data_IF_816982706760
#
_entry.id   IF_816982706760
#
_cell.length_a   1.000
_cell.length_b   1.000
_cell.length_c   1.000
_cell.angle_alpha   90.00
_cell.angle_beta   90.00
_cell.angle_gamma   90.00
#
_symmetry.space_group_name_H-M   'P 1'
#
loop_
_entity.id
_entity.type
_entity.pdbx_description
1 polymer ?
2 polymer ?
3 polymer ?
4 non-polymer ?
5 non-polymer ?
6 water ?
#
loop_
_entity_poly.entity_id
_entity_poly.type
_entity_poly.pdbx_seq_one_letter_code
_entity_poly.pdbx_strand_id
2 'polydeoxyribonucleotide' '(DG8)(DG)(DG)(DG)(DT)(DC)(DC)(DT)' ?
3 'polydeoxyribonucleotide' '(DA)(DG)(DG)(DA)(DC)(DC)(DC)' ?
#
# COMPACT_ATOMS: atom_id res chain seq x y z
N UNK A 26 -11.04 24.06 4.60
CA UNK A 26 -12.18 23.58 3.80
C UNK A 26 -12.34 22.05 3.88
N UNK A 27 -13.59 21.60 3.76
CA UNK A 27 -13.92 20.19 3.89
C UNK A 27 -13.64 19.43 2.60
N UNK A 28 -12.83 18.38 2.70
CA UNK A 28 -12.47 17.54 1.57
C UNK A 28 -13.46 16.40 1.40
N UNK A 29 -13.31 15.67 0.29
CA UNK A 29 -13.98 14.39 0.09
C UNK A 29 -12.97 13.44 -0.52
N UNK A 30 -12.49 12.50 0.27
CA UNK A 30 -11.49 11.56 -0.20
C UNK A 30 -12.08 10.18 -0.38
N UNK A 31 -11.57 9.44 -1.35
CA UNK A 31 -11.96 8.06 -1.52
C UNK A 31 -10.73 7.16 -1.45
N UNK A 32 -10.86 6.08 -0.70
CA UNK A 32 -9.83 5.08 -0.63
C UNK A 32 -10.29 3.84 -1.35
N UNK A 33 -9.44 3.25 -2.17
CA UNK A 33 -9.78 2.07 -2.95
C UNK A 33 -8.85 0.92 -2.63
N UNK A 34 -9.43 -0.24 -2.37
CA UNK A 34 -8.71 -1.38 -1.87
C UNK A 34 -9.14 -2.61 -2.65
N UNK A 35 -8.22 -3.22 -3.38
CA UNK A 35 -8.56 -4.38 -4.20
C UNK A 35 -8.60 -5.66 -3.39
N UNK A 36 -9.72 -6.37 -3.44
CA UNK A 36 -9.85 -7.63 -2.73
C UNK A 36 -8.70 -8.55 -3.11
N UNK A 37 -8.10 -9.18 -2.10
CA UNK A 37 -6.99 -10.13 -2.29
C UNK A 37 -6.29 -9.96 -3.63
N UNK A 38 -5.36 -9.02 -3.71
CA UNK A 38 -4.83 -8.59 -4.99
C UNK A 38 -4.19 -9.67 -5.87
N UNK A 39 -3.10 -10.25 -5.41
CA UNK A 39 -2.39 -11.26 -6.19
C UNK A 39 -3.33 -12.41 -6.55
N UNK A 40 -4.14 -12.80 -5.57
CA UNK A 40 -5.15 -13.84 -5.77
C UNK A 40 -5.98 -13.56 -7.02
N UNK A 41 -6.56 -12.37 -7.07
CA UNK A 41 -7.39 -11.95 -8.19
C UNK A 41 -6.67 -12.05 -9.52
N UNK A 42 -5.44 -11.56 -9.57
CA UNK A 42 -4.70 -11.52 -10.83
C UNK A 42 -4.42 -12.93 -11.36
N UNK A 43 -4.00 -13.84 -10.48
CA UNK A 43 -3.75 -15.22 -10.87
C UNK A 43 -4.96 -15.84 -11.55
N UNK A 44 -6.10 -15.84 -10.86
CA UNK A 44 -7.35 -16.28 -11.47
C UNK A 44 -7.55 -15.63 -12.83
N UNK A 45 -7.71 -14.30 -12.84
CA UNK A 45 -7.88 -13.59 -14.09
C UNK A 45 -6.83 -14.04 -15.11
N UNK A 46 -5.73 -14.59 -14.64
CA UNK A 46 -4.68 -15.09 -15.54
C UNK A 46 -5.04 -16.49 -16.01
N UNK A 47 -5.21 -17.39 -15.05
CA UNK A 47 -5.59 -18.77 -15.34
C UNK A 47 -6.98 -19.10 -14.78
N UNK A 48 -8.02 -18.82 -15.57
CA UNK A 48 -9.42 -19.06 -15.20
C UNK A 48 -9.62 -20.39 -14.48
N UNK A 49 -8.89 -21.41 -14.93
CA UNK A 49 -8.94 -22.73 -14.34
C UNK A 49 -8.57 -22.68 -12.86
N UNK A 50 -8.81 -21.52 -12.22
CA UNK A 50 -8.67 -21.39 -10.77
C UNK A 50 -9.89 -20.72 -10.13
N UNK A 51 -10.69 -20.02 -10.94
CA UNK A 51 -11.90 -19.36 -10.46
C UNK A 51 -12.72 -20.23 -9.50
N UNK A 52 -12.84 -21.50 -9.84
CA UNK A 52 -13.59 -22.48 -9.05
C UNK A 52 -12.83 -23.01 -7.85
N UNK A 53 -11.53 -22.72 -7.77
CA UNK A 53 -10.67 -23.43 -6.83
C UNK A 53 -10.00 -22.55 -5.79
N UNK A 54 -10.07 -22.98 -4.51
CA UNK A 54 -9.43 -22.31 -3.37
C UNK A 54 -7.93 -22.10 -3.64
N UNK A 55 -7.45 -20.85 -3.53
CA UNK A 55 -6.11 -20.51 -4.02
C UNK A 55 -5.31 -19.61 -3.09
N UNK A 56 -4.01 -19.85 -3.03
CA UNK A 56 -3.09 -19.03 -2.28
C UNK A 56 -1.86 -18.66 -3.11
N UNK A 57 -1.48 -17.39 -3.05
CA UNK A 57 -0.24 -16.99 -3.68
C UNK A 57 0.90 -17.24 -2.70
N UNK A 58 1.96 -17.84 -3.21
CA UNK A 58 3.05 -18.33 -2.39
C UNK A 58 4.32 -17.52 -2.62
N UNK A 59 4.86 -16.97 -1.54
CA UNK A 59 6.15 -16.30 -1.55
C UNK A 59 7.03 -17.13 -0.64
N UNK A 60 8.04 -17.78 -1.23
CA UNK A 60 8.86 -18.71 -0.48
C UNK A 60 7.99 -19.78 0.19
N UNK A 61 8.12 -19.84 1.52
CA UNK A 61 7.46 -20.85 2.34
C UNK A 61 6.08 -20.38 2.83
N UNK A 62 5.65 -19.20 2.40
CA UNK A 62 4.42 -18.61 2.89
C UNK A 62 3.31 -18.47 1.87
N UNK A 63 2.12 -18.16 2.37
CA UNK A 63 0.97 -17.85 1.54
C UNK A 63 0.56 -16.43 1.89
N UNK A 64 1.00 -15.46 1.09
CA UNK A 64 0.87 -14.06 1.46
C UNK A 64 -0.52 -13.48 1.18
N UNK A 65 -1.28 -14.18 0.35
CA UNK A 65 -2.68 -13.83 0.17
C UNK A 65 -3.41 -15.06 -0.37
N UNK A 66 -4.71 -14.92 -0.64
CA UNK A 66 -5.53 -16.03 -1.12
C UNK A 66 -6.99 -15.62 -1.32
N UNK A 67 -7.63 -16.17 -2.35
CA UNK A 67 -9.01 -15.82 -2.64
C UNK A 67 -9.92 -16.10 -1.47
N UNK A 68 -11.14 -15.59 -1.55
CA UNK A 68 -12.11 -15.76 -0.47
C UNK A 68 -12.66 -17.20 -0.38
N UNK A 69 -12.81 -17.84 -1.54
CA UNK A 69 -13.16 -19.26 -1.58
C UNK A 69 -12.27 -20.07 -0.65
N UNK A 70 -10.97 -19.78 -0.68
CA UNK A 70 -10.00 -20.49 0.14
C UNK A 70 -9.87 -19.91 1.56
N UNK A 71 -10.45 -18.73 1.80
CA UNK A 71 -10.45 -18.17 3.15
C UNK A 71 -11.43 -18.96 4.01
N UNK A 72 -12.45 -19.50 3.36
CA UNK A 72 -13.48 -20.27 4.05
C UNK A 72 -12.89 -21.49 4.75
N UNK A 73 -11.88 -22.09 4.13
CA UNK A 73 -11.36 -23.36 4.59
C UNK A 73 -10.25 -23.20 5.68
N UNK A 74 -10.26 -22.07 6.39
CA UNK A 74 -9.35 -21.87 7.52
C UNK A 74 -8.19 -20.91 7.23
N UNK A 75 -7.67 -21.00 6.02
CA UNK A 75 -6.58 -20.14 5.53
C UNK A 75 -6.68 -18.73 6.04
N UNK A 76 -5.51 -18.10 6.21
CA UNK A 76 -5.41 -16.74 6.73
C UNK A 76 -4.21 -16.05 6.08
N UNK A 77 -4.37 -14.77 5.75
CA UNK A 77 -3.25 -14.00 5.20
C UNK A 77 -1.94 -14.27 5.95
N UNK A 78 -0.83 -14.30 5.21
CA UNK A 78 0.50 -14.52 5.78
C UNK A 78 0.62 -15.80 6.64
N UNK A 79 0.05 -16.91 6.16
CA UNK A 79 0.13 -18.19 6.90
C UNK A 79 1.17 -19.19 6.35
N UNK A 80 1.66 -20.08 7.21
CA UNK A 80 2.64 -21.07 6.78
C UNK A 80 2.05 -22.14 5.86
N UNK A 81 2.73 -22.42 4.75
CA UNK A 81 2.19 -23.30 3.71
C UNK A 81 1.95 -24.71 4.20
N UNK A 82 2.80 -25.17 5.13
CA UNK A 82 2.60 -26.49 5.74
C UNK A 82 1.23 -26.51 6.40
N UNK A 83 1.08 -25.72 7.47
CA UNK A 83 -0.19 -25.57 8.15
C UNK A 83 -1.33 -25.35 7.15
N UNK A 84 -1.08 -24.56 6.09
CA UNK A 84 -2.09 -24.28 5.07
C UNK A 84 -2.86 -25.52 4.57
N UNK A 85 -2.20 -26.35 3.77
CA UNK A 85 -2.74 -27.63 3.30
C UNK A 85 -3.30 -28.55 4.41
N UNK A 86 -2.66 -28.52 5.58
CA UNK A 86 -3.18 -29.23 6.76
C UNK A 86 -4.50 -28.59 7.19
N UNK A 87 -4.69 -27.34 6.79
CA UNK A 87 -5.90 -26.60 7.10
C UNK A 87 -6.88 -26.70 5.94
N UNK A 88 -6.34 -27.01 4.77
CA UNK A 88 -7.10 -27.06 3.53
C UNK A 88 -6.36 -27.96 2.56
N UNK A 89 -6.42 -29.27 2.81
CA UNK A 89 -5.78 -30.28 1.95
C UNK A 89 -5.91 -29.92 0.47
N UNK A 90 -7.12 -29.52 0.05
CA UNK A 90 -7.39 -29.21 -1.34
C UNK A 90 -7.12 -27.74 -1.67
N UNK A 91 -5.96 -27.23 -1.24
CA UNK A 91 -5.56 -25.84 -1.50
C UNK A 91 -4.60 -25.69 -2.69
N UNK A 92 -5.03 -25.06 -3.77
CA UNK A 92 -4.12 -24.84 -4.91
C UNK A 92 -2.96 -23.90 -4.50
N UNK A 93 -1.87 -23.89 -5.28
CA UNK A 93 -0.77 -22.96 -5.03
C UNK A 93 -0.10 -22.42 -6.30
N UNK A 94 0.04 -21.10 -6.34
CA UNK A 94 0.70 -20.42 -7.44
C UNK A 94 1.83 -19.59 -6.85
N UNK A 95 2.83 -19.24 -7.68
CA UNK A 95 3.94 -18.46 -7.18
C UNK A 95 3.82 -16.98 -7.49
N UNK A 96 3.82 -16.17 -6.44
CA UNK A 96 3.80 -14.72 -6.57
C UNK A 96 5.11 -14.14 -6.07
N UNK A 97 6.21 -14.76 -6.50
CA UNK A 97 7.54 -14.25 -6.23
C UNK A 97 8.00 -13.46 -7.46
N UNK A 98 7.23 -13.51 -8.53
CA UNK A 98 7.41 -12.57 -9.62
C UNK A 98 6.30 -11.54 -9.60
N UNK A 99 6.62 -10.38 -9.06
CA UNK A 99 5.64 -9.31 -8.85
C UNK A 99 5.39 -8.53 -10.13
N UNK A 100 5.74 -9.13 -11.26
CA UNK A 100 5.74 -8.43 -12.53
C UNK A 100 4.34 -8.34 -13.12
N UNK A 101 3.61 -9.46 -13.07
CA UNK A 101 2.24 -9.47 -13.55
C UNK A 101 1.41 -8.54 -12.69
N UNK A 102 1.80 -8.44 -11.42
CA UNK A 102 1.00 -7.75 -10.40
C UNK A 102 1.02 -6.24 -10.50
N UNK A 103 2.17 -5.67 -10.88
CA UNK A 103 2.30 -4.23 -10.92
C UNK A 103 1.80 -3.62 -12.24
N UNK A 104 1.75 -4.44 -13.29
CA UNK A 104 1.14 -3.99 -14.53
C UNK A 104 -0.30 -3.63 -14.24
N UNK A 105 -0.97 -4.51 -13.51
CA UNK A 105 -2.33 -4.33 -13.07
C UNK A 105 -2.38 -3.24 -12.03
N UNK A 106 -1.38 -3.22 -11.16
CA UNK A 106 -1.30 -2.20 -10.14
C UNK A 106 -1.47 -0.83 -10.79
N UNK A 107 -0.71 -0.58 -11.85
CA UNK A 107 -0.77 0.71 -12.52
C UNK A 107 -1.94 0.87 -13.49
N UNK A 108 -2.44 -0.23 -14.04
CA UNK A 108 -3.63 -0.15 -14.88
C UNK A 108 -4.77 0.40 -14.04
N UNK A 109 -4.80 -0.03 -12.78
CA UNK A 109 -5.81 0.42 -11.81
C UNK A 109 -5.66 1.91 -11.54
N UNK A 110 -4.44 2.32 -11.21
CA UNK A 110 -4.13 3.72 -10.95
C UNK A 110 -4.46 4.60 -12.15
N UNK A 111 -4.10 4.15 -13.35
CA UNK A 111 -4.37 4.92 -14.55
C UNK A 111 -5.86 5.03 -14.80
N UNK A 112 -6.58 3.95 -14.50
CA UNK A 112 -8.03 3.94 -14.66
C UNK A 112 -8.66 5.02 -13.83
N UNK A 113 -8.12 5.21 -12.63
CA UNK A 113 -8.68 6.15 -11.67
C UNK A 113 -8.28 7.58 -11.98
N UNK A 114 -7.08 7.76 -12.54
CA UNK A 114 -6.58 9.08 -12.89
C UNK A 114 -7.46 9.76 -13.94
N UNK A 115 -8.12 8.94 -14.73
CA UNK A 115 -9.03 9.43 -15.75
C UNK A 115 -10.21 10.15 -15.11
N UNK A 116 -10.50 9.79 -13.87
CA UNK A 116 -11.54 10.45 -13.10
C UNK A 116 -11.04 11.80 -12.59
N UNK A 117 -10.10 11.74 -11.65
CA UNK A 117 -9.40 12.93 -11.18
C UNK A 117 -7.91 12.65 -11.26
N UNK A 118 -7.15 13.62 -11.80
CA UNK A 118 -5.71 13.47 -12.03
C UNK A 118 -4.92 13.15 -10.77
N UNK A 119 -5.38 13.63 -9.62
CA UNK A 119 -4.63 13.47 -8.38
C UNK A 119 -4.93 12.16 -7.67
N UNK A 120 -4.06 11.17 -7.89
CA UNK A 120 -4.25 9.82 -7.35
C UNK A 120 -2.99 9.33 -6.62
N UNK A 121 -3.14 9.06 -5.33
CA UNK A 121 -2.02 8.59 -4.53
C UNK A 121 -2.06 7.08 -4.33
N UNK A 122 -0.97 6.42 -4.69
CA UNK A 122 -0.88 4.98 -4.52
C UNK A 122 -0.36 4.64 -3.14
N UNK A 123 -0.77 3.49 -2.63
CA UNK A 123 -0.26 2.96 -1.38
C UNK A 123 -0.11 1.45 -1.52
N UNK A 124 1.13 0.99 -1.62
CA UNK A 124 1.37 -0.39 -1.99
C UNK A 124 0.89 -0.59 -3.41
N UNK A 125 0.64 -1.85 -3.78
CA UNK A 125 0.25 -2.14 -5.15
C UNK A 125 -1.26 -2.19 -5.36
N UNK A 126 -2.02 -2.35 -4.28
CA UNK A 126 -3.47 -2.58 -4.39
C UNK A 126 -4.34 -1.55 -3.71
N UNK A 127 -3.75 -0.41 -3.34
CA UNK A 127 -4.47 0.66 -2.67
C UNK A 127 -4.30 2.00 -3.38
N UNK A 128 -5.39 2.77 -3.49
CA UNK A 128 -5.34 4.09 -4.08
C UNK A 128 -6.16 5.13 -3.32
N UNK A 129 -5.62 6.34 -3.19
CA UNK A 129 -6.36 7.49 -2.70
C UNK A 129 -6.64 8.43 -3.87
N UNK A 130 -7.86 8.94 -3.96
CA UNK A 130 -8.18 10.01 -4.91
C UNK A 130 -8.90 11.15 -4.20
N UNK A 131 -8.59 12.38 -4.58
CA UNK A 131 -9.28 13.52 -4.00
C UNK A 131 -10.45 13.96 -4.88
N UNK A 132 -11.66 13.78 -4.36
CA UNK A 132 -12.88 13.99 -5.13
C UNK A 132 -13.52 15.35 -4.88
N UNK A 133 -12.90 16.13 -4.01
CA UNK A 133 -13.47 17.40 -3.56
C UNK A 133 -13.89 18.29 -4.72
N UNK A 134 -13.01 18.45 -5.71
CA UNK A 134 -13.33 19.26 -6.87
C UNK A 134 -14.34 18.61 -7.83
N UNK A 135 -14.22 17.30 -8.01
CA UNK A 135 -15.12 16.58 -8.88
C UNK A 135 -16.53 16.57 -8.28
N UNK A 136 -16.61 16.52 -6.96
CA UNK A 136 -17.91 16.60 -6.29
C UNK A 136 -18.55 17.98 -6.45
N UNK A 137 -17.81 19.04 -6.17
CA UNK A 137 -18.37 20.39 -6.27
C UNK A 137 -19.01 20.63 -7.62
N UNK A 138 -18.37 20.15 -8.67
CA UNK A 138 -18.89 20.31 -10.03
C UNK A 138 -20.20 19.58 -10.22
N UNK A 139 -20.26 18.31 -9.80
CA UNK A 139 -21.49 17.55 -9.93
C UNK A 139 -22.66 18.28 -9.30
N UNK A 140 -22.40 18.96 -8.19
CA UNK A 140 -23.44 19.67 -7.47
C UNK A 140 -23.74 21.00 -8.11
N UNK A 141 -22.68 21.72 -8.48
CA UNK A 141 -22.82 23.01 -9.13
C UNK A 141 -23.45 22.83 -10.50
N UNK A 142 -24.01 21.65 -10.74
CA UNK A 142 -24.76 21.36 -11.94
C UNK A 142 -25.99 20.55 -11.56
N UNK A 143 -26.45 20.73 -10.33
CA UNK A 143 -27.58 19.97 -9.84
C UNK A 143 -28.75 20.88 -9.48
N UNK A 144 -29.79 20.88 -10.32
CA UNK A 144 -30.93 21.77 -10.11
C UNK A 144 -31.36 21.69 -8.64
N UNK A 145 -31.60 22.87 -8.04
CA UNK A 145 -32.04 22.91 -6.65
C UNK A 145 -33.25 21.99 -6.41
N UNK A 146 -33.95 21.67 -7.50
CA UNK A 146 -35.14 20.85 -7.44
C UNK A 146 -34.79 19.40 -7.05
N UNK A 147 -33.98 18.78 -7.91
CA UNK A 147 -33.56 17.38 -7.78
C UNK A 147 -32.58 17.13 -6.62
N UNK A 148 -32.35 18.16 -5.81
CA UNK A 148 -31.46 18.07 -4.66
C UNK A 148 -31.84 16.96 -3.65
N UNK A 149 -33.13 16.72 -3.45
CA UNK A 149 -33.58 15.67 -2.54
C UNK A 149 -33.45 14.28 -3.17
N UNK A 150 -33.24 14.28 -4.49
CA UNK A 150 -33.15 13.05 -5.26
C UNK A 150 -31.83 12.32 -4.98
N UNK A 151 -30.81 13.11 -4.62
CA UNK A 151 -29.51 12.57 -4.26
C UNK A 151 -29.65 11.39 -3.31
N UNK A 152 -28.89 10.33 -3.57
CA UNK A 152 -28.98 9.12 -2.76
C UNK A 152 -27.61 8.51 -2.54
N UNK A 153 -27.55 7.39 -1.83
CA UNK A 153 -26.26 6.80 -1.51
C UNK A 153 -26.03 5.48 -2.23
N UNK A 154 -24.79 5.26 -2.65
CA UNK A 154 -24.36 3.96 -3.15
C UNK A 154 -23.52 3.22 -2.10
N UNK A 155 -23.93 2.01 -1.74
CA UNK A 155 -23.22 1.22 -0.76
C UNK A 155 -23.72 1.46 0.65
N UNK A 156 -22.89 1.11 1.65
CA UNK A 156 -23.28 1.24 3.04
C UNK A 156 -22.97 2.62 3.62
N UNK A 157 -23.79 3.07 4.57
CA UNK A 157 -23.52 4.23 5.40
C UNK A 157 -23.05 3.73 6.77
N UNK A 158 -21.84 4.10 7.18
CA UNK A 158 -21.26 3.56 8.40
C UNK A 158 -22.06 3.78 9.68
N UNK A 159 -22.15 2.72 10.48
CA UNK A 159 -22.93 2.71 11.71
C UNK A 159 -24.41 2.97 11.44
N UNK A 160 -24.81 2.65 10.21
CA UNK A 160 -26.18 2.82 9.78
C UNK A 160 -26.74 4.19 10.14
N UNK A 161 -25.88 5.19 10.11
CA UNK A 161 -26.28 6.51 10.55
C UNK A 161 -27.27 7.12 9.59
N UNK A 162 -28.37 7.66 10.12
CA UNK A 162 -29.39 8.22 9.26
C UNK A 162 -28.86 9.41 8.47
N UNK A 163 -29.22 9.46 7.19
CA UNK A 163 -28.82 10.57 6.34
C UNK A 163 -29.59 11.84 6.68
N UNK A 164 -28.92 12.98 6.59
CA UNK A 164 -29.52 14.30 6.75
C UNK A 164 -29.23 15.14 5.52
N UNK A 165 -30.18 15.16 4.59
CA UNK A 165 -29.95 15.79 3.29
C UNK A 165 -29.78 17.30 3.33
N UNK A 166 -30.19 17.92 4.43
CA UNK A 166 -30.15 19.38 4.55
C UNK A 166 -28.76 19.83 4.96
N UNK A 167 -27.92 18.85 5.27
CA UNK A 167 -26.58 19.11 5.76
C UNK A 167 -25.62 18.97 4.59
N UNK A 168 -25.20 20.10 4.05
CA UNK A 168 -24.36 20.11 2.85
C UNK A 168 -23.25 19.06 2.91
N UNK A 169 -22.64 18.91 4.08
CA UNK A 169 -21.55 17.95 4.28
C UNK A 169 -21.98 16.53 3.99
N UNK A 170 -23.22 16.21 4.34
CA UNK A 170 -23.78 14.90 4.02
C UNK A 170 -23.97 14.78 2.52
N UNK A 171 -24.29 15.89 1.88
CA UNK A 171 -24.58 15.89 0.46
C UNK A 171 -23.32 15.64 -0.35
N UNK A 172 -22.27 16.38 0.00
CA UNK A 172 -20.98 16.22 -0.68
C UNK A 172 -20.37 14.84 -0.51
N UNK A 173 -20.77 14.13 0.54
CA UNK A 173 -20.22 12.80 0.81
C UNK A 173 -21.01 11.70 0.12
N UNK A 174 -22.31 11.92 -0.04
CA UNK A 174 -23.14 10.97 -0.76
C UNK A 174 -22.78 10.97 -2.23
N UNK A 175 -22.59 12.15 -2.80
CA UNK A 175 -22.10 12.19 -4.15
C UNK A 175 -20.82 11.38 -4.16
N UNK A 176 -19.95 11.65 -3.20
CA UNK A 176 -18.69 10.94 -3.08
C UNK A 176 -18.84 9.44 -3.23
N UNK A 177 -19.87 8.88 -2.62
CA UNK A 177 -20.12 7.45 -2.69
C UNK A 177 -20.50 7.01 -4.11
N UNK A 178 -21.17 7.88 -4.85
CA UNK A 178 -21.66 7.54 -6.18
C UNK A 178 -20.50 7.46 -7.15
N UNK A 179 -19.59 8.41 -7.03
CA UNK A 179 -18.40 8.40 -7.86
C UNK A 179 -17.62 7.13 -7.58
N UNK A 180 -17.53 6.77 -6.30
CA UNK A 180 -16.84 5.54 -5.91
C UNK A 180 -17.47 4.33 -6.57
N UNK A 181 -18.81 4.27 -6.55
CA UNK A 181 -19.53 3.17 -7.17
C UNK A 181 -19.22 3.10 -8.67
N UNK A 182 -19.11 4.28 -9.27
CA UNK A 182 -18.76 4.39 -10.69
C UNK A 182 -17.36 3.86 -10.89
N UNK A 183 -16.43 4.31 -10.07
CA UNK A 183 -15.04 3.88 -10.15
C UNK A 183 -14.91 2.38 -9.98
N UNK A 184 -15.73 1.80 -9.11
CA UNK A 184 -15.62 0.37 -8.84
C UNK A 184 -16.20 -0.43 -9.97
N UNK A 185 -17.21 0.12 -10.64
CA UNK A 185 -17.82 -0.56 -11.76
C UNK A 185 -16.86 -0.53 -12.94
N UNK A 186 -16.22 0.61 -13.14
CA UNK A 186 -15.26 0.76 -14.22
C UNK A 186 -14.12 -0.21 -14.07
N UNK A 187 -13.63 -0.35 -12.84
CA UNK A 187 -12.51 -1.23 -12.60
C UNK A 187 -12.93 -2.62 -12.99
N UNK A 188 -14.18 -2.95 -12.72
CA UNK A 188 -14.66 -4.28 -12.99
C UNK A 188 -14.91 -4.50 -14.47
N UNK A 189 -15.69 -3.62 -15.07
CA UNK A 189 -16.03 -3.75 -16.49
C UNK A 189 -14.79 -3.75 -17.37
N UNK A 190 -13.82 -2.91 -17.01
CA UNK A 190 -12.66 -2.67 -17.86
C UNK A 190 -11.42 -3.46 -17.50
N UNK A 191 -11.28 -3.84 -16.24
CA UNK A 191 -10.10 -4.57 -15.79
C UNK A 191 -10.44 -5.93 -15.16
N UNK A 192 -11.72 -6.10 -14.82
CA UNK A 192 -12.20 -7.35 -14.27
C UNK A 192 -11.93 -7.48 -12.79
N UNK A 193 -11.55 -6.38 -12.16
CA UNK A 193 -11.19 -6.39 -10.74
C UNK A 193 -12.32 -5.92 -9.84
N UNK A 194 -12.47 -6.59 -8.70
CA UNK A 194 -13.43 -6.20 -7.67
C UNK A 194 -12.70 -5.56 -6.51
N UNK A 195 -13.33 -4.58 -5.85
CA UNK A 195 -12.70 -3.94 -4.72
C UNK A 195 -13.65 -3.26 -3.76
N UNK A 196 -13.08 -2.75 -2.67
CA UNK A 196 -13.84 -1.98 -1.70
C UNK A 196 -13.48 -0.51 -1.79
N UNK A 197 -14.38 0.34 -1.31
CA UNK A 197 -14.14 1.77 -1.36
C UNK A 197 -14.51 2.38 -0.02
N UNK A 198 -13.78 3.41 0.37
CA UNK A 198 -14.08 4.12 1.58
C UNK A 198 -14.11 5.61 1.33
N UNK A 199 -15.24 6.24 1.62
CA UNK A 199 -15.39 7.68 1.38
C UNK A 199 -15.61 8.46 2.68
N UNK A 200 -14.68 9.36 2.98
CA UNK A 200 -14.75 10.17 4.19
C UNK A 200 -14.13 11.55 3.96
N UNK A 201 -13.79 12.25 5.04
CA UNK A 201 -13.33 13.63 4.91
C UNK A 201 -11.81 13.80 4.94
N UNK A 202 -11.09 12.72 5.23
CA UNK A 202 -9.64 12.70 5.12
C UNK A 202 -9.11 11.28 4.88
N UNK A 203 -7.85 11.18 4.47
CA UNK A 203 -7.22 9.89 4.10
C UNK A 203 -7.31 8.84 5.21
N UNK A 204 -7.15 9.30 6.44
CA UNK A 204 -7.24 8.46 7.61
C UNK A 204 -8.58 7.72 7.65
N UNK A 205 -9.68 8.47 7.66
CA UNK A 205 -11.00 7.86 7.80
C UNK A 205 -11.42 7.10 6.55
N UNK A 206 -11.15 7.66 5.39
CA UNK A 206 -11.38 6.96 4.14
C UNK A 206 -10.75 5.56 4.21
N UNK A 207 -9.50 5.50 4.66
CA UNK A 207 -8.80 4.23 4.76
C UNK A 207 -9.48 3.27 5.72
N UNK A 208 -9.86 3.78 6.88
CA UNK A 208 -10.45 2.97 7.94
C UNK A 208 -11.84 2.49 7.61
N UNK A 209 -12.62 3.32 6.95
CA UNK A 209 -14.01 2.99 6.67
C UNK A 209 -14.14 2.07 5.44
N UNK A 210 -13.08 1.96 4.65
CA UNK A 210 -13.14 1.15 3.43
C UNK A 210 -13.15 -0.36 3.69
N UNK A 211 -12.72 -0.78 4.88
CA UNK A 211 -12.64 -2.18 5.20
C UNK A 211 -13.73 -2.67 6.13
N UNK A 212 -14.71 -1.82 6.41
CA UNK A 212 -15.82 -2.18 7.27
C UNK A 212 -16.67 -3.25 6.61
N UNK A 213 -16.80 -3.16 5.30
CA UNK A 213 -17.54 -4.17 4.55
C UNK A 213 -16.69 -4.76 3.44
N UNK A 214 -16.27 -6.00 3.63
CA UNK A 214 -15.49 -6.71 2.63
C UNK A 214 -16.18 -8.03 2.31
N UNK A 215 -15.89 -8.60 1.13
CA UNK A 215 -15.11 -7.96 0.08
C UNK A 215 -16.05 -7.36 -0.97
N UNK A 216 -15.49 -6.63 -1.93
CA UNK A 216 -16.25 -6.09 -3.05
C UNK A 216 -17.47 -5.24 -2.66
N UNK A 217 -17.31 -4.38 -1.66
CA UNK A 217 -18.39 -3.52 -1.21
C UNK A 217 -17.82 -2.19 -0.76
N UNK A 218 -18.68 -1.20 -0.56
CA UNK A 218 -18.19 0.12 -0.14
C UNK A 218 -18.99 0.77 0.97
N UNK A 219 -18.29 1.55 1.79
CA UNK A 219 -18.87 2.21 2.95
C UNK A 219 -18.52 3.68 2.97
N UNK A 220 -19.49 4.52 3.31
CA UNK A 220 -19.22 5.94 3.46
C UNK A 220 -19.33 6.36 4.93
N UNK A 221 -18.59 7.39 5.31
CA UNK A 221 -18.59 7.84 6.69
C UNK A 221 -19.09 9.26 6.84
N UNK A 222 -20.15 9.43 7.61
CA UNK A 222 -20.61 10.76 7.97
C UNK A 222 -19.86 11.19 9.23
N UNK A 223 -19.72 12.51 9.43
CA UNK A 223 -18.87 13.07 10.48
C UNK A 223 -19.35 12.75 11.88
N UNK A 224 -20.66 12.59 12.03
CA UNK A 224 -21.24 12.38 13.34
C UNK A 224 -20.88 11.00 13.88
N UNK A 225 -20.40 10.13 12.99
CA UNK A 225 -20.01 8.76 13.38
C UNK A 225 -18.50 8.57 13.30
N UNK A 226 -17.77 9.67 13.28
CA UNK A 226 -16.32 9.64 13.22
C UNK A 226 -15.71 9.02 14.47
N UNK A 227 -16.27 9.38 15.62
CA UNK A 227 -15.75 8.85 16.88
C UNK A 227 -16.10 7.38 17.10
N UNK A 228 -17.20 6.93 16.51
CA UNK A 228 -17.55 5.53 16.66
C UNK A 228 -16.53 4.66 15.96
N UNK A 229 -16.05 5.12 14.82
CA UNK A 229 -15.13 4.35 13.99
C UNK A 229 -13.74 4.23 14.63
N UNK A 230 -13.23 5.32 15.16
CA UNK A 230 -11.92 5.28 15.79
C UNK A 230 -11.93 4.41 17.04
N UNK A 231 -13.05 4.39 17.75
CA UNK A 231 -13.10 3.61 18.99
C UNK A 231 -13.38 2.13 18.73
N UNK A 232 -13.98 1.82 17.59
CA UNK A 232 -14.15 0.43 17.20
C UNK A 232 -12.79 -0.28 17.13
N UNK A 233 -11.71 0.49 16.98
CA UNK A 233 -10.36 -0.08 16.91
C UNK A 233 -9.93 -0.62 18.27
N UNK A 234 -9.24 -1.76 18.26
CA UNK A 234 -8.84 -2.41 19.50
C UNK A 234 -7.41 -2.13 19.94
N UNK A 235 -6.45 -2.66 19.17
CA UNK A 235 -5.05 -2.33 19.41
C UNK A 235 -4.78 -0.94 18.85
N UNK A 236 -3.86 -0.19 19.46
CA UNK A 236 -3.57 1.16 19.02
C UNK A 236 -2.83 1.18 17.68
N UNK A 237 -2.13 0.08 17.38
CA UNK A 237 -1.37 -0.02 16.14
C UNK A 237 -2.25 -0.30 14.93
N UNK A 238 -3.56 -0.10 15.09
CA UNK A 238 -4.44 -0.37 13.97
C UNK A 238 -4.63 0.87 13.12
N UNK A 239 -4.30 2.03 13.68
CA UNK A 239 -4.43 3.27 12.93
C UNK A 239 -3.24 3.50 12.01
N UNK A 240 -3.53 3.77 10.72
CA UNK A 240 -2.50 4.02 9.69
C UNK A 240 -1.54 5.11 10.13
N UNK A 241 -0.26 4.77 10.22
CA UNK A 241 0.72 5.73 10.66
C UNK A 241 1.38 5.32 11.96
N UNK A 242 0.61 4.72 12.84
CA UNK A 242 1.19 4.19 14.06
C UNK A 242 1.67 2.79 13.75
N UNK A 243 2.98 2.65 13.55
CA UNK A 243 3.58 1.38 13.21
C UNK A 243 4.37 0.78 14.35
N UNK A 244 5.16 -0.25 14.04
CA UNK A 244 5.83 -1.06 15.05
C UNK A 244 6.51 -0.24 16.13
N UNK A 245 7.56 0.48 15.75
CA UNK A 245 8.31 1.28 16.72
C UNK A 245 7.36 2.09 17.59
N UNK A 246 6.64 3.03 16.97
CA UNK A 246 5.78 3.96 17.70
C UNK A 246 4.81 3.28 18.68
N UNK A 247 4.33 2.09 18.33
CA UNK A 247 3.46 1.33 19.23
C UNK A 247 4.21 0.93 20.50
N UNK A 248 5.30 0.20 20.32
CA UNK A 248 6.15 -0.21 21.43
C UNK A 248 6.58 0.96 22.30
N UNK A 249 6.78 2.12 21.69
CA UNK A 249 7.00 3.34 22.44
C UNK A 249 5.82 3.62 23.36
N UNK A 250 4.60 3.55 22.81
CA UNK A 250 3.39 3.90 23.54
C UNK A 250 2.96 2.78 24.47
N UNK A 251 3.14 1.54 24.04
CA UNK A 251 2.81 0.38 24.86
C UNK A 251 3.61 0.43 26.14
N UNK A 252 4.81 0.99 26.03
CA UNK A 252 5.68 1.13 27.18
C UNK A 252 5.14 2.19 28.13
N UNK A 253 4.45 3.18 27.58
CA UNK A 253 3.94 4.30 28.36
C UNK A 253 2.58 3.99 28.98
N UNK A 254 2.13 2.74 28.83
CA UNK A 254 0.83 2.33 29.37
C UNK A 254 -0.33 2.76 28.50
N UNK A 255 0.00 3.08 27.25
CA UNK A 255 -0.97 3.50 26.23
C UNK A 255 -1.35 2.32 25.33
N UNK A 256 -2.61 1.91 25.40
CA UNK A 256 -3.05 0.73 24.68
C UNK A 256 -4.31 0.98 23.84
N UNK A 257 -5.22 1.80 24.35
CA UNK A 257 -6.45 2.10 23.63
C UNK A 257 -6.34 3.43 22.91
N UNK A 258 -7.28 3.67 22.00
CA UNK A 258 -7.38 4.95 21.31
C UNK A 258 -7.70 6.09 22.28
N UNK A 259 -8.41 5.76 23.35
CA UNK A 259 -8.79 6.77 24.31
C UNK A 259 -7.62 7.03 25.25
N UNK A 260 -6.89 5.97 25.59
CA UNK A 260 -5.64 6.14 26.31
C UNK A 260 -4.84 7.22 25.61
N UNK A 261 -4.55 6.99 24.33
CA UNK A 261 -3.79 7.93 23.50
C UNK A 261 -4.49 9.28 23.34
N UNK A 262 -5.80 9.27 23.14
CA UNK A 262 -6.57 10.50 23.07
C UNK A 262 -6.47 11.32 24.33
N UNK A 263 -6.31 10.67 25.47
CA UNK A 263 -6.37 11.36 26.76
C UNK A 263 -5.00 11.58 27.41
N UNK A 264 -3.97 10.97 26.83
CA UNK A 264 -2.63 11.10 27.37
C UNK A 264 -2.17 12.53 27.35
N UNK A 265 -1.23 12.85 28.22
CA UNK A 265 -0.70 14.19 28.29
C UNK A 265 0.14 14.48 27.06
N UNK A 266 -0.12 15.61 26.39
CA UNK A 266 0.66 16.02 25.22
C UNK A 266 2.12 16.16 25.58
N UNK A 267 2.40 17.12 26.45
CA UNK A 267 3.76 17.49 26.81
C UNK A 267 4.64 16.27 27.10
N UNK A 268 4.07 15.27 27.78
CA UNK A 268 4.81 14.04 28.08
C UNK A 268 5.11 13.27 26.81
N UNK A 269 4.18 13.35 25.87
CA UNK A 269 4.28 12.69 24.59
C UNK A 269 5.34 13.39 23.76
N UNK A 270 5.22 14.71 23.66
CA UNK A 270 6.20 15.51 22.95
C UNK A 270 7.60 15.19 23.46
N UNK A 271 7.75 15.12 24.78
CA UNK A 271 9.05 14.83 25.36
C UNK A 271 9.53 13.45 24.94
N UNK A 272 8.59 12.51 24.90
CA UNK A 272 8.92 11.11 24.68
C UNK A 272 8.95 10.71 23.20
N UNK A 273 8.23 11.46 22.36
CA UNK A 273 8.12 11.12 20.94
C UNK A 273 8.67 12.20 20.02
N UNK A 274 8.89 13.37 20.58
CA UNK A 274 9.33 14.50 19.79
C UNK A 274 8.10 15.23 19.32
N UNK A 275 8.20 16.54 19.20
CA UNK A 275 7.05 17.37 18.89
C UNK A 275 6.45 17.08 17.53
N UNK A 276 7.25 16.57 16.59
CA UNK A 276 6.73 16.27 15.26
C UNK A 276 5.74 15.13 15.32
N UNK A 277 6.22 13.98 15.78
CA UNK A 277 5.41 12.80 15.87
C UNK A 277 4.25 13.02 16.84
N UNK A 278 4.59 13.33 18.08
CA UNK A 278 3.59 13.54 19.11
C UNK A 278 2.36 14.27 18.60
N UNK A 279 2.57 15.41 17.97
CA UNK A 279 1.46 16.25 17.52
C UNK A 279 0.59 15.56 16.47
N UNK A 280 1.24 14.94 15.50
CA UNK A 280 0.52 14.27 14.43
C UNK A 280 -0.26 13.05 14.92
N UNK A 281 0.43 12.10 15.53
CA UNK A 281 -0.18 10.82 15.90
C UNK A 281 -1.24 10.93 16.99
N UNK A 282 -1.28 12.05 17.71
CA UNK A 282 -2.38 12.25 18.65
C UNK A 282 -3.60 12.79 17.90
N UNK A 283 -3.35 13.69 16.94
CA UNK A 283 -4.43 14.16 16.08
C UNK A 283 -5.11 12.95 15.46
N UNK A 284 -4.29 11.96 15.11
CA UNK A 284 -4.79 10.74 14.49
C UNK A 284 -5.72 9.97 15.41
N UNK A 285 -5.50 10.08 16.71
CA UNK A 285 -6.35 9.38 17.67
C UNK A 285 -7.74 10.00 17.69
N UNK A 286 -7.86 11.21 17.17
CA UNK A 286 -9.14 11.89 17.11
C UNK A 286 -9.81 11.74 15.75
N UNK A 287 -9.06 11.22 14.79
CA UNK A 287 -9.54 11.07 13.44
C UNK A 287 -9.26 12.30 12.59
N UNK A 288 -8.29 13.09 13.01
CA UNK A 288 -7.90 14.29 12.28
C UNK A 288 -6.66 14.05 11.46
N UNK A 289 -6.80 14.18 10.16
CA UNK A 289 -5.69 14.01 9.25
C UNK A 289 -5.77 15.04 8.14
N UNK A 290 -4.83 15.96 8.10
CA UNK A 290 -4.86 17.02 7.11
C UNK A 290 -3.85 16.86 6.01
N UNK A 291 -3.22 15.68 5.95
CA UNK A 291 -2.29 15.38 4.88
C UNK A 291 -3.04 15.18 3.55
N UNK A 292 -2.51 15.77 2.47
CA UNK A 292 -3.14 15.85 1.16
C UNK A 292 -2.93 14.58 0.34
N UNK A 293 -3.82 14.34 -0.62
CA UNK A 293 -3.61 13.25 -1.56
C UNK A 293 -2.51 13.67 -2.50
N UNK A 294 -1.37 13.00 -2.41
CA UNK A 294 -0.25 13.31 -3.28
C UNK A 294 -0.42 12.58 -4.61
N UNK A 295 -0.07 13.25 -5.71
CA UNK A 295 -0.01 12.59 -7.01
C UNK A 295 1.26 11.76 -7.12
N UNK A 296 1.11 10.45 -7.27
CA UNK A 296 2.25 9.55 -7.24
C UNK A 296 3.09 9.54 -8.52
N UNK A 297 2.42 9.63 -9.66
CA UNK A 297 3.08 9.57 -10.95
C UNK A 297 3.91 8.32 -11.07
N UNK A 298 4.93 8.37 -11.93
CA UNK A 298 5.85 7.25 -12.18
C UNK A 298 6.69 6.90 -10.95
N UNK A 299 7.16 5.64 -10.86
CA UNK A 299 7.92 5.18 -9.70
C UNK A 299 9.26 5.90 -9.51
N UNK A 300 9.46 6.50 -8.35
CA UNK A 300 10.69 7.20 -8.05
C UNK A 300 11.90 6.28 -7.98
N UNK A 301 11.64 5.00 -7.73
CA UNK A 301 12.71 4.02 -7.54
C UNK A 301 12.31 2.62 -7.98
N UNK A 302 13.30 1.74 -8.08
CA UNK A 302 13.07 0.32 -8.35
C UNK A 302 14.00 -0.44 -7.42
N UNK A 303 13.70 -1.70 -7.13
CA UNK A 303 14.61 -2.49 -6.31
C UNK A 303 14.28 -3.99 -6.29
N UNK A 304 15.29 -4.82 -6.02
CA UNK A 304 15.07 -6.25 -5.82
C UNK A 304 15.70 -6.66 -4.50
N UNK A 305 15.00 -7.50 -3.75
CA UNK A 305 15.45 -7.86 -2.41
C UNK A 305 15.85 -9.35 -2.27
N UNK A 306 16.77 -9.61 -1.35
CA UNK A 306 17.03 -10.99 -0.94
C UNK A 306 17.61 -11.09 0.48
N UNK A 307 16.91 -11.83 1.32
CA UNK A 307 17.38 -12.15 2.67
C UNK A 307 17.71 -13.64 2.74
N UNK A 308 18.27 -14.07 3.87
CA UNK A 308 18.79 -15.44 3.99
C UNK A 308 19.49 -15.69 5.33
N UNK A 309 19.86 -16.95 5.59
CA UNK A 309 20.43 -17.32 6.87
C UNK A 309 21.87 -16.85 7.02
N UNK A 310 22.68 -17.14 6.01
CA UNK A 310 24.10 -16.82 6.06
C UNK A 310 24.65 -16.41 4.71
N UNK A 311 25.72 -15.63 4.78
CA UNK A 311 26.48 -15.20 3.61
C UNK A 311 27.75 -14.61 4.19
N UNK A 312 28.84 -15.36 4.06
CA UNK A 312 30.10 -14.95 4.69
C UNK A 312 31.21 -14.73 3.68
N UNK A 313 30.87 -14.78 2.38
CA UNK A 313 31.87 -14.63 1.32
C UNK A 313 31.63 -13.48 0.32
N UNK A 314 32.68 -12.69 0.05
CA UNK A 314 32.62 -11.68 -0.99
C UNK A 314 32.18 -12.26 -2.34
N UNK A 315 32.70 -13.44 -2.66
CA UNK A 315 32.40 -14.10 -3.94
C UNK A 315 30.93 -14.46 -4.15
N UNK A 316 30.26 -14.98 -3.11
CA UNK A 316 28.84 -15.36 -3.21
C UNK A 316 27.93 -14.13 -3.07
N UNK A 317 28.39 -13.15 -2.30
CA UNK A 317 27.82 -11.82 -2.38
C UNK A 317 27.81 -11.42 -3.87
N UNK A 318 28.96 -11.58 -4.51
CA UNK A 318 29.10 -11.24 -5.92
C UNK A 318 28.02 -11.91 -6.75
N UNK A 319 27.80 -13.20 -6.51
CA UNK A 319 26.78 -13.97 -7.23
C UNK A 319 25.38 -13.37 -7.05
N UNK A 320 24.98 -13.19 -5.80
CA UNK A 320 23.73 -12.50 -5.50
C UNK A 320 23.68 -11.15 -6.21
N UNK A 321 24.63 -10.27 -5.86
CA UNK A 321 24.70 -8.94 -6.46
C UNK A 321 24.60 -8.98 -7.99
N UNK A 322 25.06 -10.07 -8.61
CA UNK A 322 24.93 -10.28 -10.05
C UNK A 322 23.48 -10.61 -10.45
N UNK A 323 22.87 -11.56 -9.74
CA UNK A 323 21.47 -11.91 -9.99
C UNK A 323 20.60 -10.65 -9.91
N UNK A 324 20.55 -10.04 -8.72
CA UNK A 324 19.71 -8.88 -8.48
C UNK A 324 19.90 -7.85 -9.59
N UNK A 325 21.16 -7.58 -9.91
CA UNK A 325 21.49 -6.66 -10.97
C UNK A 325 20.79 -7.10 -12.26
N UNK A 326 20.86 -8.38 -12.55
CA UNK A 326 20.21 -8.91 -13.74
C UNK A 326 18.73 -8.51 -13.74
N UNK A 327 18.01 -8.87 -12.68
CA UNK A 327 16.56 -8.67 -12.61
C UNK A 327 16.16 -7.21 -12.80
N UNK A 328 16.93 -6.32 -12.19
CA UNK A 328 16.61 -4.90 -12.20
C UNK A 328 16.79 -4.25 -13.57
N UNK A 329 17.88 -4.62 -14.24
CA UNK A 329 18.23 -4.06 -15.53
C UNK A 329 17.03 -4.14 -16.51
N UNK A 330 16.07 -5.02 -16.22
CA UNK A 330 14.90 -5.31 -17.09
C UNK A 330 13.78 -4.28 -16.99
N UNK A 331 13.53 -3.81 -15.78
CA UNK A 331 12.46 -2.84 -15.56
C UNK A 331 13.11 -1.51 -15.81
N UNK A 332 14.23 -1.32 -15.13
CA UNK A 332 15.04 -0.15 -15.34
C UNK A 332 15.17 0.05 -16.86
N UNK A 333 15.29 -1.06 -17.57
CA UNK A 333 15.24 -1.03 -19.01
C UNK A 333 13.95 -0.32 -19.45
N UNK A 334 12.86 -1.07 -19.53
CA UNK A 334 11.57 -0.53 -19.97
C UNK A 334 11.33 0.95 -19.58
N UNK A 335 10.51 1.18 -18.55
CA UNK A 335 10.25 2.51 -18.00
C UNK A 335 10.44 3.63 -19.02
N UNK A 336 11.67 4.09 -19.14
CA UNK A 336 12.01 5.09 -20.12
C UNK A 336 13.15 5.92 -19.60
N UNK A 337 12.84 7.05 -18.99
CA UNK A 337 13.79 7.81 -18.17
C UNK A 337 14.82 6.86 -17.55
N UNK A 338 16.00 7.40 -17.23
CA UNK A 338 17.13 6.61 -16.74
C UNK A 338 17.53 6.98 -15.31
N UNK A 339 18.04 6.00 -14.56
CA UNK A 339 18.55 6.13 -13.19
C UNK A 339 19.94 6.77 -13.18
N UNK A 340 20.19 7.70 -12.27
CA UNK A 340 21.46 8.43 -12.22
C UNK A 340 22.20 8.16 -10.92
N UNK A 341 21.63 7.29 -10.09
CA UNK A 341 22.23 6.90 -8.82
C UNK A 341 21.85 5.46 -8.51
N UNK A 342 22.80 4.72 -7.92
CA UNK A 342 22.52 3.36 -7.49
C UNK A 342 22.96 3.24 -6.04
N UNK A 343 22.42 2.26 -5.34
CA UNK A 343 22.78 2.08 -3.94
C UNK A 343 22.86 0.62 -3.54
N UNK A 344 23.45 0.38 -2.39
CA UNK A 344 23.54 -0.97 -1.90
C UNK A 344 23.08 -0.99 -0.45
N UNK A 345 22.25 -1.96 -0.11
CA UNK A 345 21.70 -2.08 1.23
C UNK A 345 22.09 -3.43 1.85
N UNK A 346 22.50 -3.42 3.12
CA UNK A 346 22.93 -4.64 3.77
C UNK A 346 22.45 -4.81 5.21
N UNK A 347 21.73 -5.91 5.46
CA UNK A 347 21.36 -6.30 6.83
C UNK A 347 22.29 -7.38 7.38
N UNK A 348 22.85 -7.12 8.57
CA UNK A 348 23.82 -8.01 9.21
C UNK A 348 23.22 -8.84 10.35
N UNK A 356 18.34 -4.27 11.11
CA UNK A 356 19.18 -3.08 11.18
C UNK A 356 19.93 -2.82 9.88
N UNK A 357 19.38 -1.95 9.03
CA UNK A 357 19.98 -1.71 7.71
C UNK A 357 21.03 -0.60 7.68
N UNK A 358 21.83 -0.62 6.63
CA UNK A 358 22.78 0.42 6.31
C UNK A 358 23.02 0.38 4.80
N UNK A 359 23.33 1.54 4.23
CA UNK A 359 23.36 1.67 2.78
C UNK A 359 24.50 2.56 2.33
N UNK A 360 24.85 2.43 1.05
CA UNK A 360 25.78 3.32 0.42
C UNK A 360 25.23 3.61 -0.96
N UNK A 361 25.66 4.71 -1.56
CA UNK A 361 25.15 5.11 -2.87
C UNK A 361 26.13 6.04 -3.56
N UNK A 362 26.06 6.08 -4.89
CA UNK A 362 26.86 7.02 -5.65
C UNK A 362 26.30 7.15 -7.07
N UNK A 363 26.54 8.31 -7.69
CA UNK A 363 26.11 8.51 -9.07
C UNK A 363 26.60 7.40 -9.98
N UNK A 364 25.80 7.05 -10.98
CA UNK A 364 26.24 6.14 -12.03
C UNK A 364 26.90 6.99 -13.09
N UNK A 365 28.17 6.67 -13.44
CA UNK A 365 28.97 7.41 -14.43
C UNK A 365 28.21 7.61 -15.75
N UNK A 366 28.44 8.76 -16.39
CA UNK A 366 27.67 9.17 -17.56
C UNK A 366 27.63 8.11 -18.67
N UNK A 367 28.80 7.60 -19.06
CA UNK A 367 28.86 6.60 -20.12
C UNK A 367 28.08 5.33 -19.78
N UNK A 368 27.88 5.08 -18.49
CA UNK A 368 27.12 3.90 -18.04
C UNK A 368 25.64 3.94 -18.46
N UNK A 369 24.98 5.07 -18.19
CA UNK A 369 23.66 5.32 -18.77
C UNK A 369 23.83 5.20 -20.28
N UNK A 370 23.64 3.98 -20.78
CA UNK A 370 23.92 3.65 -22.17
C UNK A 370 23.65 2.16 -22.38
N UNK A 371 22.56 1.85 -23.09
CA UNK A 371 22.21 0.47 -23.41
C UNK A 371 22.02 0.29 -24.89
N UNK A 377 27.54 -3.28 -25.85
CA UNK A 377 26.24 -3.31 -25.21
C UNK A 377 26.31 -4.04 -23.87
N UNK A 378 27.46 -4.02 -23.21
CA UNK A 378 27.57 -4.62 -21.87
C UNK A 378 27.47 -3.55 -20.78
N UNK A 379 26.83 -3.91 -19.68
CA UNK A 379 26.62 -2.95 -18.59
C UNK A 379 26.81 -3.62 -17.22
N UNK A 380 26.71 -4.94 -17.19
CA UNK A 380 26.87 -5.73 -15.96
C UNK A 380 28.20 -5.52 -15.22
N UNK A 381 29.30 -5.95 -15.84
CA UNK A 381 30.60 -5.96 -15.18
C UNK A 381 30.99 -4.61 -14.60
N UNK A 382 30.77 -3.52 -15.37
CA UNK A 382 31.08 -2.20 -14.79
C UNK A 382 30.21 -1.91 -13.58
N UNK A 383 28.97 -2.38 -13.60
CA UNK A 383 28.07 -2.22 -12.46
C UNK A 383 28.58 -2.97 -11.23
N UNK A 384 28.76 -4.27 -11.37
CA UNK A 384 29.16 -5.07 -10.22
C UNK A 384 30.47 -4.53 -9.65
N UNK A 385 31.30 -3.98 -10.54
CA UNK A 385 32.54 -3.33 -10.13
C UNK A 385 32.24 -2.20 -9.14
N UNK A 386 31.35 -1.29 -9.52
CA UNK A 386 30.93 -0.19 -8.65
C UNK A 386 30.29 -0.69 -7.37
N UNK A 387 29.25 -1.53 -7.52
CA UNK A 387 28.56 -2.10 -6.38
C UNK A 387 29.50 -2.76 -5.38
N UNK A 388 30.40 -3.62 -5.87
CA UNK A 388 31.38 -4.23 -4.99
C UNK A 388 32.16 -3.17 -4.23
N UNK A 389 32.57 -2.11 -4.91
CA UNK A 389 33.29 -0.99 -4.28
C UNK A 389 32.50 -0.49 -3.07
N UNK A 390 31.20 -0.27 -3.26
CA UNK A 390 30.32 0.13 -2.18
C UNK A 390 30.29 -0.96 -1.12
N UNK A 391 29.99 -2.18 -1.55
CA UNK A 391 29.94 -3.35 -0.67
C UNK A 391 31.22 -3.67 0.09
N UNK A 392 32.30 -2.92 -0.18
CA UNK A 392 33.61 -3.20 0.43
C UNK A 392 34.02 -2.08 1.39
N UNK A 393 33.59 -0.87 1.07
CA UNK A 393 33.82 0.25 1.98
C UNK A 393 32.84 0.17 3.15
N UNK A 394 31.75 -0.54 2.93
CA UNK A 394 30.74 -0.73 3.95
C UNK A 394 31.10 -1.93 4.82
N UNK A 395 31.74 -2.94 4.20
CA UNK A 395 32.11 -4.16 4.88
C UNK A 395 33.64 -4.32 4.91
N UNK A 396 34.17 -4.95 5.95
CA UNK A 396 35.61 -5.28 5.98
C UNK A 396 35.87 -6.71 5.56
N UNK A 397 36.14 -6.92 4.26
CA UNK A 397 36.28 -8.27 3.71
C UNK A 397 37.46 -9.06 4.30
N UNK A 398 38.61 -8.38 4.45
CA UNK A 398 39.78 -8.99 5.08
C UNK A 398 39.36 -9.84 6.29
N UNK A 399 38.32 -9.38 7.00
CA UNK A 399 37.78 -10.04 8.19
C UNK A 399 36.47 -10.77 7.86
N UNK A 400 36.08 -11.72 8.74
CA UNK A 400 34.82 -12.49 8.63
C UNK A 400 33.59 -11.60 8.80
N UNK A 401 32.48 -11.97 8.18
CA UNK A 401 31.26 -11.15 8.20
C UNK A 401 30.01 -11.93 7.78
N UNK A 402 28.84 -11.53 8.30
CA UNK A 402 27.62 -12.32 8.09
C UNK A 402 26.37 -11.46 7.83
N UNK A 403 25.84 -11.54 6.62
CA UNK A 403 24.66 -10.75 6.25
C UNK A 403 23.45 -11.67 6.06
N UNK A 404 22.29 -11.22 6.56
CA UNK A 404 21.05 -11.97 6.35
C UNK A 404 20.22 -11.38 5.22
N UNK A 405 20.78 -10.36 4.55
CA UNK A 405 20.05 -9.65 3.49
C UNK A 405 20.92 -8.74 2.63
N UNK A 406 20.61 -8.73 1.33
CA UNK A 406 21.26 -7.85 0.36
C UNK A 406 20.25 -7.26 -0.59
N UNK A 407 20.34 -5.95 -0.83
CA UNK A 407 19.51 -5.34 -1.85
C UNK A 407 20.25 -4.40 -2.78
N UNK A 408 19.65 -4.16 -3.94
CA UNK A 408 20.20 -3.27 -4.94
C UNK A 408 19.07 -2.34 -5.39
N UNK A 409 19.34 -1.03 -5.44
CA UNK A 409 18.31 -0.03 -5.78
C UNK A 409 18.79 1.00 -6.81
N UNK A 410 17.97 1.22 -7.85
CA UNK A 410 18.18 2.28 -8.83
C UNK A 410 17.17 3.41 -8.64
N UNK A 411 17.64 4.65 -8.61
CA UNK A 411 16.76 5.80 -8.45
C UNK A 411 17.36 7.03 -9.10
N UNK A 412 16.92 8.21 -8.67
CA UNK A 412 17.40 9.45 -9.27
C UNK A 412 17.16 9.40 -10.77
N UNK A 413 15.94 9.05 -11.16
CA UNK A 413 15.59 8.91 -12.57
C UNK A 413 15.22 10.26 -13.19
N UNK A 414 15.80 10.54 -14.36
CA UNK A 414 15.55 11.80 -15.04
C UNK A 414 14.80 11.57 -16.35
#
# INVERSE_FOLDING_TARGET
MELADVGAAASSQGVHDQVLPTPNASSRVIVHVDLDCFYAQVEMISNPELKDKPLGVQQKYLVVTCNYEARKLGVKKLMNVRDAKEKCPQLVLVNGEDLTRYREMSYKVTELLEEFSPVVERLGFDENFVDLTEMVEKRLQQLQSDELSAVTVSGHVYNNQSINLLDVLHIRLLVGSQIAAEMREAMYNQLGLTGCAGVASNKLLAKLVSGVFKPNQQTVLLPESCQHLIHSLNHIKEIPGIGYKTAKCLEALGINSVRDLQTFSPKILEKELGISVAQRIQKLSFGEDNSPVILSGPPQSFSEEDSFKKCSSEVEAKNKIEELLASLLNRVCQDGRKPHTVRLIIRRYSSEKHYGRESRQCPIPSHVIQKLGTGNYDVMTPMVDILMKLFRNMVNVKMPFHLTLLSVCFCNLKALNTAK
#
